data_IF_945246804247
#
_entry.id   IF_945246804247
#
_cell.length_a   1.000
_cell.length_b   1.000
_cell.length_c   1.000
_cell.angle_alpha   90.00
_cell.angle_beta   90.00
_cell.angle_gamma   90.00
#
_symmetry.space_group_name_H-M   'P 1'
#
loop_
_entity.id
_entity.type
_entity.pdbx_description
1 polymer ?
#
# COMPACT_ATOMS: atom_id res chain seq x y z
N UNK A 1 -14.15 -23.34 -24.35
CA UNK A 1 -13.50 -24.15 -24.79
C UNK A 1 -13.37 -25.27 -23.71
N UNK A 2 -13.85 -26.88 -23.96
CA UNK A 2 -13.83 -27.41 -23.25
C UNK A 2 -12.57 -28.16 -22.59
N UNK A 3 -12.37 -28.42 -21.14
CA UNK A 3 -11.28 -29.00 -20.82
C UNK A 3 -11.69 -30.04 -20.30
N UNK A 4 -11.03 -31.19 -20.17
CA UNK A 4 -11.11 -32.17 -19.69
C UNK A 4 -10.84 -32.13 -18.23
N UNK A 5 -12.00 -32.62 -17.14
CA UNK A 5 -11.67 -32.89 -16.01
C UNK A 5 -12.16 -33.59 -15.38
N UNK A 6 -11.78 -33.75 -13.35
CA UNK A 6 -12.73 -34.58 -12.85
C UNK A 6 -13.34 -33.62 -11.80
N UNK A 7 -14.38 -33.60 -10.89
CA UNK A 7 -15.01 -32.88 -9.93
C UNK A 7 -15.01 -33.35 -9.25
N UNK A 8 -14.86 -33.77 -7.58
CA UNK A 8 -15.30 -34.23 -6.99
C UNK A 8 -15.57 -33.38 -5.68
N UNK A 9 -16.41 -33.92 -4.34
CA UNK A 9 -16.69 -32.80 -3.43
C UNK A 9 -15.68 -31.94 -2.84
N UNK A 10 -14.21 -32.88 -2.91
CA UNK A 10 -13.05 -32.09 -2.23
C UNK A 10 -12.04 -31.42 -3.05
N UNK A 11 -11.74 -31.82 -4.18
CA UNK A 11 -10.92 -31.47 -5.43
C UNK A 11 -11.37 -31.39 -6.97
N UNK A 12 -10.73 -30.57 -7.88
CA UNK A 12 -11.02 -30.83 -8.78
C UNK A 12 -9.46 -31.16 -9.47
N UNK A 13 -9.62 -31.72 -10.65
CA UNK A 13 -8.32 -32.20 -11.22
C UNK A 13 -8.94 -32.19 -12.98
N UNK A 14 -7.72 -31.19 -13.45
CA UNK A 14 -7.80 -30.88 -14.88
C UNK A 14 -7.19 -31.58 -16.02
N UNK A 15 -7.38 -31.70 -16.85
CA UNK A 15 -6.31 -33.15 -17.86
C UNK A 15 -5.86 -31.94 -19.01
N UNK A 16 -4.74 -31.21 -19.63
CA UNK A 16 -4.41 -30.27 -20.71
C UNK A 16 -2.96 -30.92 -21.39
N UNK A 17 -2.21 -30.93 -20.42
CA UNK A 17 -0.85 -31.39 -21.23
C UNK A 17 -0.56 -32.93 -19.62
N UNK A 18 -0.04 -32.02 -18.82
CA UNK A 18 -0.24 -32.94 -17.44
C UNK A 18 -1.79 -32.77 -16.44
N UNK A 19 -1.49 -34.25 -15.99
CA UNK A 19 -2.82 -33.63 -14.22
C UNK A 19 -2.40 -32.57 -13.80
N UNK A 20 -3.78 -31.51 -13.40
CA UNK A 20 -2.98 -30.45 -12.46
C UNK A 20 -4.36 -30.79 -11.76
N UNK A 21 -4.00 -30.81 -10.54
CA UNK A 21 -5.42 -30.66 -9.28
C UNK A 21 -5.37 -29.50 -8.21
N UNK A 22 -6.46 -29.45 -7.74
CA UNK A 22 -6.86 -28.28 -6.42
C UNK A 22 -7.73 -29.49 -5.88
N UNK A 23 -7.06 -28.66 -4.76
CA UNK A 23 -8.33 -29.38 -3.44
C UNK A 23 -9.37 -28.11 -3.25
N UNK A 24 -10.58 -28.30 -2.40
CA UNK A 24 -11.56 -27.44 -1.74
C UNK A 24 -11.10 -26.46 -0.96
N UNK A 25 -9.87 -26.56 -0.22
CA UNK A 25 -8.70 -25.25 -0.14
C UNK A 25 -8.51 -24.18 -0.34
N UNK A 26 -8.28 -24.68 -1.72
CA UNK A 26 -7.84 -23.76 -2.55
C UNK A 26 -8.78 -22.44 -3.20
N UNK A 27 -7.88 -21.29 -3.26
CA UNK A 27 -9.07 -19.72 -2.80
C UNK A 27 -9.54 -19.59 -4.18
N UNK A 28 -9.51 -20.13 -5.23
CA UNK A 28 -10.06 -20.52 -6.37
C UNK A 28 -11.35 -21.58 -6.94
N UNK A 29 -10.89 -22.26 -5.51
CA UNK A 29 -11.62 -23.87 -5.94
C UNK A 29 -13.30 -23.98 -6.42
N UNK A 30 -13.90 -22.49 -5.96
CA UNK A 30 -15.51 -22.87 -6.10
C UNK A 30 -15.68 -22.00 -7.44
N UNK A 31 -14.97 -20.80 -8.00
CA UNK A 31 -14.68 -20.13 -9.19
C UNK A 31 -14.01 -21.15 -10.52
N UNK A 32 -13.25 -21.96 -10.38
CA UNK A 32 -12.78 -23.07 -11.03
C UNK A 32 -13.76 -24.27 -11.59
N UNK A 33 -14.28 -24.77 -9.92
CA UNK A 33 -15.83 -25.35 -10.71
C UNK A 33 -16.76 -24.94 -11.44
N UNK A 34 -17.18 -23.70 -11.11
CA UNK A 34 -18.22 -22.68 -11.64
C UNK A 34 -18.12 -22.99 -13.00
N UNK A 35 -16.35 -22.55 -13.41
CA UNK A 35 -16.16 -22.01 -14.91
C UNK A 35 -16.53 -23.67 -15.47
N UNK A 36 -15.67 -24.61 -15.08
CA UNK A 36 -15.56 -25.97 -15.63
C UNK A 36 -17.04 -26.56 -16.26
N UNK A 37 -18.26 -26.57 -15.06
CA UNK A 37 -19.34 -26.84 -14.79
C UNK A 37 -20.36 -25.99 -15.84
N UNK A 38 -19.90 -24.48 -16.11
CA UNK A 38 -20.71 -23.59 -16.69
C UNK A 38 -19.93 -23.80 -18.38
N UNK A 39 -19.02 -24.19 -18.84
CA UNK A 39 -18.07 -24.20 -19.71
C UNK A 39 -17.64 -22.99 -20.14
N UNK A 40 -17.28 -22.03 -19.63
CA UNK A 40 -17.12 -20.76 -19.63
C UNK A 40 -15.91 -20.25 -19.52
N UNK A 41 -14.93 -21.66 -19.91
CA UNK A 41 -13.84 -20.92 -20.20
C UNK A 41 -13.40 -20.72 -21.52
N UNK A 42 -12.79 -19.13 -21.13
CA UNK A 42 -12.63 -18.68 -23.01
C UNK A 42 -11.39 -18.29 -23.38
N UNK A 43 -10.22 -18.57 -21.88
CA UNK A 43 -9.02 -18.23 -22.10
C UNK A 43 -8.79 -19.41 -21.63
N UNK A 44 -7.47 -20.12 -21.81
CA UNK A 44 -6.75 -21.53 -21.72
C UNK A 44 -6.00 -20.82 -20.09
N UNK A 45 -5.14 -19.96 -20.74
CA UNK A 45 -4.17 -19.48 -19.64
C UNK A 45 -4.08 -18.68 -18.70
N UNK A 46 -5.36 -17.61 -18.58
CA UNK A 46 -5.75 -17.39 -17.74
C UNK A 46 -6.44 -18.49 -16.98
N UNK A 47 -7.38 -19.17 -17.04
CA UNK A 47 -7.50 -20.17 -16.32
C UNK A 47 -7.03 -21.17 -15.65
N UNK A 48 -5.85 -21.41 -15.81
CA UNK A 48 -4.32 -22.35 -15.51
C UNK A 48 -4.05 -21.41 -14.35
N UNK A 49 -3.78 -19.89 -14.50
CA UNK A 49 -3.06 -19.24 -13.59
C UNK A 49 -4.22 -19.43 -12.46
N UNK A 50 -5.77 -19.08 -12.58
CA UNK A 50 -7.07 -19.32 -11.58
C UNK A 50 -6.22 -20.57 -10.94
N UNK A 51 -5.92 -21.51 -11.38
CA UNK A 51 -5.85 -22.96 -10.92
C UNK A 51 -3.77 -23.01 -9.86
N UNK A 52 -3.15 -21.97 -10.47
CA UNK A 52 -1.92 -22.09 -9.77
C UNK A 52 -1.39 -20.81 -9.06
N UNK A 53 -2.16 -20.04 -7.99
CA UNK A 53 -1.76 -18.81 -7.86
C UNK A 53 -0.36 -18.50 -6.94
N UNK A 54 -0.09 -19.82 -6.77
CA UNK A 54 1.41 -19.80 -6.13
C UNK A 54 2.63 -19.81 -7.30
N UNK A 55 2.19 -19.59 -8.57
CA UNK A 55 2.62 -19.32 -9.41
C UNK A 55 3.02 -17.71 -9.95
N UNK A 56 1.82 -16.89 -9.83
CA UNK A 56 1.72 -15.42 -9.73
C UNK A 56 2.86 -15.01 -8.88
N UNK A 57 2.54 -15.59 -7.35
CA UNK A 57 3.41 -15.42 -6.45
C UNK A 57 4.68 -15.15 -6.32
N UNK A 58 5.31 -16.68 -7.13
CA UNK A 58 6.57 -16.76 -7.48
C UNK A 58 7.06 -15.99 -8.39
N UNK A 59 6.62 -15.46 -9.34
CA UNK A 59 6.46 -14.70 -10.44
C UNK A 59 7.04 -12.90 -9.67
N UNK A 60 5.99 -12.77 -9.11
CA UNK A 60 6.12 -11.36 -8.42
C UNK A 60 7.29 -11.24 -7.47
N UNK A 61 7.49 -12.21 -6.59
CA UNK A 61 8.35 -12.37 -5.63
C UNK A 61 9.32 -12.56 -6.27
N UNK A 62 9.60 -12.99 -7.46
CA UNK A 62 10.76 -13.03 -7.71
C UNK A 62 11.39 -12.17 -9.14
N UNK A 63 10.52 -10.75 -9.02
CA UNK A 63 10.94 -9.53 -9.71
C UNK A 63 11.63 -8.69 -8.13
N UNK A 64 11.33 -8.80 -6.84
CA UNK A 64 11.21 -8.32 -6.11
C UNK A 64 13.08 -8.75 -4.90
N UNK A 65 12.77 -8.39 -3.92
CA UNK A 65 13.41 -8.88 -2.94
C UNK A 65 12.54 -9.62 -2.05
N UNK A 66 11.30 -9.90 -1.89
CA UNK A 66 10.56 -10.87 -1.06
C UNK A 66 10.75 -11.70 -1.24
N UNK A 67 10.66 -13.17 -0.87
CA UNK A 67 10.98 -14.54 -0.97
C UNK A 67 9.65 -15.33 -0.38
N UNK A 68 9.18 -16.68 -1.06
CA UNK A 68 7.91 -17.32 -0.70
C UNK A 68 8.04 -18.60 -0.40
N UNK A 69 7.77 -19.28 1.18
CA UNK A 69 8.09 -20.41 1.45
C UNK A 69 7.24 -21.56 0.40
N UNK A 70 7.34 -22.85 0.76
CA UNK A 70 6.22 -23.96 0.52
C UNK A 70 4.73 -23.69 0.38
N UNK A 71 4.43 -23.32 1.53
CA UNK A 71 3.14 -22.81 2.44
C UNK A 71 2.67 -21.80 1.99
N UNK A 72 3.21 -20.69 1.31
CA UNK A 72 2.67 -19.32 0.51
C UNK A 72 2.49 -18.28 1.36
N UNK A 73 3.77 -18.72 2.56
CA UNK A 73 3.70 -17.21 3.09
C UNK A 73 4.71 -16.61 2.64
N UNK A 74 4.98 -15.39 2.21
CA UNK A 74 5.85 -14.14 1.95
C UNK A 74 6.38 -13.59 3.28
N UNK A 75 7.81 -13.35 2.80
CA UNK A 75 9.14 -13.19 3.88
C UNK A 75 9.60 -12.04 2.97
N UNK A 76 10.31 -11.33 3.88
CA UNK A 76 11.42 -9.79 3.09
C UNK A 76 12.50 -10.34 4.54
N UNK A 77 13.70 -10.40 4.13
CA UNK A 77 15.05 -10.66 4.57
C UNK A 77 15.64 -9.46 5.28
N UNK A 78 15.51 -8.97 6.40
CA UNK A 78 15.56 -7.72 7.12
C UNK A 78 16.92 -8.64 8.04
N UNK A 79 18.23 -7.62 7.47
CA UNK A 79 19.61 -8.31 8.54
C UNK A 79 19.96 -9.87 8.73
N UNK A 80 19.13 -10.52 7.58
CA UNK A 80 19.49 -11.91 7.88
C UNK A 80 18.52 -12.64 8.59
N UNK A 81 17.24 -11.62 9.02
CA UNK A 81 16.34 -12.22 9.74
C UNK A 81 15.12 -12.41 8.71
N UNK A 82 14.52 -13.65 8.72
CA UNK A 82 13.17 -13.73 7.47
C UNK A 82 11.91 -12.70 8.43
N UNK A 83 11.84 -12.03 7.85
CA UNK A 83 10.45 -11.05 8.44
C UNK A 83 9.31 -11.58 7.45
N UNK A 84 7.85 -12.64 8.21
CA UNK A 84 6.70 -12.76 7.69
C UNK A 84 6.24 -11.60 7.47
N UNK A 85 5.38 -11.68 5.90
CA UNK A 85 4.40 -10.99 5.85
C UNK A 85 3.02 -11.45 6.34
N UNK A 86 2.19 -10.42 7.01
CA UNK A 86 0.46 -10.78 6.88
C UNK A 86 0.19 -11.38 5.86
N UNK A 87 -0.84 -11.88 5.85
CA UNK A 87 -1.64 -12.02 4.42
C UNK A 87 -2.01 -10.63 3.62
N UNK A 88 -2.55 -9.77 4.65
CA UNK A 88 -2.89 -8.46 4.03
C UNK A 88 -1.81 -8.09 3.20
N UNK A 89 -0.40 -7.49 3.48
CA UNK A 89 0.79 -7.11 2.83
C UNK A 89 1.10 -8.08 1.12
N UNK A 90 1.19 -9.98 1.78
CA UNK A 90 1.64 -10.41 0.67
C UNK A 90 -0.32 -10.07 -0.42
N UNK A 91 -1.32 -10.00 -0.30
CA UNK A 91 -1.77 -9.66 -1.33
C UNK A 91 -1.81 -8.11 -1.67
N UNK A 92 -1.27 -7.00 -1.74
CA UNK A 92 -0.69 -6.33 -1.71
C UNK A 92 0.28 -6.52 -2.61
N UNK A 93 1.58 -7.60 -2.61
CA UNK A 93 2.44 -7.63 -3.52
C UNK A 93 1.93 -8.07 -4.49
N UNK A 94 1.06 -8.91 -4.82
CA UNK A 94 0.64 -9.54 -5.79
C UNK A 94 -0.55 -8.06 -6.63
N UNK A 95 -0.81 -7.38 -6.02
CA UNK A 95 -1.24 -6.53 -6.84
C UNK A 95 -0.53 -5.26 -7.41
N UNK A 96 0.23 -5.35 -6.68
CA UNK A 96 1.35 -3.89 -7.03
C UNK A 96 2.28 -4.98 -8.56
N UNK A 97 2.48 -6.15 -8.11
CA UNK A 97 2.68 -7.01 -9.44
C UNK A 97 1.84 -6.93 -10.84
N UNK A 98 0.91 -7.16 -10.27
CA UNK A 98 -0.19 -7.20 -11.47
C UNK A 98 -0.63 -6.11 -12.08
N UNK A 99 -0.25 -4.80 -11.22
CA UNK A 99 -0.38 -3.92 -12.28
C UNK A 99 0.86 -3.44 -12.64
N UNK A 100 2.12 -4.15 -12.86
CA UNK A 100 3.11 -4.20 -13.49
C UNK A 100 3.52 -2.65 -12.72
N UNK A 101 3.42 -3.07 -11.57
CA UNK A 101 4.21 -1.60 -10.83
C UNK A 101 5.31 -2.29 -9.38
N UNK A 102 6.35 -1.25 -9.02
CA UNK A 102 7.38 -1.48 -8.66
C UNK A 102 7.20 -1.71 -6.76
N UNK A 103 7.47 -2.77 -7.15
CA UNK A 103 7.51 -3.64 -5.04
C UNK A 103 8.21 -2.44 -4.47
N UNK A 104 9.31 -1.50 -4.93
CA UNK A 104 10.55 -0.92 -3.56
C UNK A 104 9.91 0.07 -2.48
N UNK A 105 9.44 0.41 -2.83
CA UNK A 105 7.95 1.22 -1.11
C UNK A 105 7.73 0.40 -1.05
N UNK A 106 7.22 -0.83 -0.95
CA UNK A 106 6.65 -1.61 0.24
C UNK A 106 7.84 -2.42 0.49
N UNK A 107 8.70 -2.64 -0.05
CA UNK A 107 9.70 -3.31 0.34
C UNK A 107 10.34 -2.16 2.03
N UNK A 108 10.42 -1.00 1.30
CA UNK A 108 10.78 -0.18 2.39
C UNK A 108 10.10 0.31 3.13
N UNK A 109 8.82 -0.33 2.82
CA UNK A 109 7.76 -0.15 3.97
C UNK A 109 7.67 -1.24 4.67
N UNK A 110 7.81 -2.21 4.61
CA UNK A 110 8.18 -3.86 5.65
C UNK A 110 9.36 -3.56 6.28
N UNK A 111 10.44 -2.88 5.76
CA UNK A 111 11.89 -2.50 6.25
C UNK A 111 11.51 -1.64 7.26
N UNK A 112 10.98 -0.48 7.10
CA UNK A 112 10.63 0.19 8.33
C UNK A 112 9.83 -0.37 9.58
N UNK A 113 9.02 -0.74 8.76
CA UNK A 113 7.62 -1.66 9.63
C UNK A 113 8.47 -2.47 10.90
N UNK A 114 9.21 -3.19 10.40
CA UNK A 114 10.06 -4.33 11.05
C UNK A 114 11.16 -3.46 12.35
N UNK A 115 11.08 -2.40 12.15
CA UNK A 115 11.81 -1.30 13.22
C UNK A 115 11.39 -0.59 14.38
N UNK A 116 9.75 -1.36 14.23
CA UNK A 116 8.90 -0.76 14.93
C UNK A 116 9.08 -1.48 16.44
N UNK A 117 9.12 -0.87 17.56
CA UNK A 117 9.47 -1.60 18.77
C UNK A 117 8.44 -3.14 19.25
N UNK A 118 7.02 -2.47 18.70
CA UNK A 118 6.24 -2.99 18.89
C UNK A 118 6.02 -4.21 17.83
N UNK A 119 5.67 -5.04 18.61
CA UNK A 119 5.30 -6.44 17.25
C UNK A 119 4.13 -6.27 17.46
N UNK A 120 3.32 -5.81 18.53
CA UNK A 120 1.44 -6.09 18.33
C UNK A 120 1.18 -5.33 17.27
N UNK A 121 2.04 -3.58 17.22
CA UNK A 121 1.89 -3.17 16.25
C UNK A 121 1.66 -3.22 14.45
N UNK A 122 2.75 -3.95 14.05
CA UNK A 122 2.42 -4.80 13.06
C UNK A 122 1.13 -5.28 12.70
N UNK A 123 0.26 -6.02 13.29
CA UNK A 123 -0.69 -6.77 13.24
C UNK A 123 -2.18 -5.75 13.31
N UNK A 124 -1.92 -4.69 13.88
CA UNK A 124 -2.77 -3.32 13.94
C UNK A 124 -2.65 -2.69 13.21
N UNK A 125 -1.28 -2.32 12.30
CA UNK A 125 -0.97 -1.58 11.19
C UNK A 125 -2.14 -2.21 10.00
N UNK A 126 -1.58 -3.57 9.71
CA UNK A 126 -2.73 -4.02 8.69
C UNK A 126 -4.05 -4.25 9.05
N UNK A 127 -4.52 -4.05 10.25
CA UNK A 127 -6.06 -3.63 10.01
C UNK A 127 -6.23 -2.46 9.87
N UNK A 128 -5.31 -1.64 9.50
CA UNK A 128 -5.53 -0.41 9.41
C UNK A 128 -5.65 0.08 8.45
N UNK A 129 -4.46 -0.48 7.66
CA UNK A 129 -4.42 -0.32 6.02
C UNK A 129 -5.52 -1.11 5.19
N UNK A 130 -5.92 -1.72 5.53
CA UNK A 130 -7.18 -2.81 5.37
C UNK A 130 -8.53 -1.84 4.69
N UNK A 131 -8.45 -1.11 5.86
CA UNK A 131 -9.75 -0.51 5.82
C UNK A 131 -9.13 0.88 5.20
N UNK A 132 -8.38 1.59 5.24
CA UNK A 132 -7.80 2.99 4.40
C UNK A 132 -6.99 2.62 3.10
N UNK A 133 -6.52 1.64 2.42
CA UNK A 133 -5.83 1.63 1.14
C UNK A 133 -4.17 1.84 1.86
N UNK A 134 -3.55 1.54 0.91
CA UNK A 134 -2.03 1.79 1.39
C UNK A 134 -1.83 3.04 0.39
N UNK A 135 -0.90 3.71 1.04
CA UNK A 135 -0.80 4.98 0.10
C UNK A 135 1.02 4.92 0.84
N UNK A 136 1.88 4.68 -0.04
CA UNK A 136 3.08 4.89 0.35
C UNK A 136 4.19 6.17 -0.83
N UNK A 137 5.10 6.46 0.23
CA UNK A 137 6.25 7.51 -0.22
C UNK A 137 6.91 5.77 -0.78
N UNK A 138 8.12 6.91 -1.88
CA UNK A 138 8.98 5.87 -2.15
C UNK A 138 10.25 5.40 -1.20
N UNK A 139 10.35 5.98 0.12
CA UNK A 139 10.71 5.97 1.03
C UNK A 139 9.95 4.68 2.00
N UNK A 140 9.34 4.52 1.35
CA UNK A 140 8.32 3.43 2.87
C UNK A 140 7.81 3.87 4.28
N UNK A 141 7.63 5.04 3.85
CA UNK A 141 6.84 5.31 4.59
C UNK A 141 5.01 5.77 4.20
N UNK A 142 4.33 5.42 4.94
CA UNK A 142 2.81 5.51 4.75
C UNK A 142 1.89 7.20 4.98
N UNK A 143 0.92 7.50 4.11
CA UNK A 143 -0.19 8.65 3.98
C UNK A 143 -1.00 8.64 4.80
N UNK A 144 -1.96 9.40 5.45
CA UNK A 144 -2.94 9.52 6.40
C UNK A 144 -3.30 11.16 6.74
N UNK A 145 -4.43 10.93 7.21
CA UNK A 145 -5.24 12.41 6.96
C UNK A 145 -5.14 12.82 8.52
N UNK A 146 -5.51 13.97 8.65
CA UNK A 146 -5.13 14.90 10.15
C UNK A 146 -6.40 16.02 10.35
N UNK A 147 -7.54 16.23 11.02
CA UNK A 147 -8.45 17.67 10.83
C UNK A 147 -7.32 18.06 11.78
N UNK A 148 -7.19 19.55 11.37
CA UNK A 148 -6.79 20.33 12.04
C UNK A 148 -7.72 22.26 11.75
N UNK A 149 -7.58 22.99 13.07
CA UNK A 149 -8.32 24.08 12.99
C UNK A 149 -7.75 24.89 12.01
N UNK A 150 -8.50 25.77 11.44
CA UNK A 150 -7.97 27.52 10.27
C UNK A 150 -6.51 27.55 10.43
N UNK A 151 -6.54 27.72 11.88
CA UNK A 151 -5.11 28.13 12.02
C UNK A 151 -3.78 26.93 11.82
N UNK A 152 -4.25 25.85 11.59
CA UNK A 152 -3.37 24.32 11.47
C UNK A 152 -3.11 23.88 13.03
N UNK A 153 -3.14 24.78 13.93
CA UNK A 153 -3.26 24.10 15.14
C UNK A 153 -4.13 22.58 15.24
N UNK A 154 -3.93 21.83 16.43
CA UNK A 154 -4.81 20.48 16.97
C UNK A 154 -6.50 20.99 16.90
N UNK A 155 -7.18 20.14 16.93
CA UNK A 155 -8.32 20.61 17.40
C UNK A 155 -8.72 20.58 18.87
N UNK A 156 -7.67 19.83 19.78
CA UNK A 156 -8.04 19.38 21.12
C UNK A 156 -7.47 20.04 21.96
N UNK A 157 -6.26 20.17 22.31
CA UNK A 157 -5.49 21.06 22.90
C UNK A 157 -5.18 22.60 22.11
N UNK A 158 -4.83 22.69 20.54
CA UNK A 158 -4.65 23.67 20.30
C UNK A 158 -3.30 24.19 20.55
N UNK A 159 -2.31 23.35 20.95
CA UNK A 159 -1.17 23.38 21.18
C UNK A 159 0.08 22.86 20.10
N UNK A 160 -0.18 22.12 19.35
CA UNK A 160 0.23 21.31 18.32
C UNK A 160 0.14 22.60 17.03
N UNK A 161 1.46 22.55 16.24
CA UNK A 161 1.12 23.20 15.32
C UNK A 161 1.20 22.05 14.23
N UNK A 162 0.38 22.40 13.10
CA UNK A 162 0.32 21.01 12.37
C UNK A 162 0.46 22.10 10.75
N UNK A 163 0.73 23.35 10.64
CA UNK A 163 1.39 23.65 9.25
C UNK A 163 1.97 22.75 8.42
N UNK A 164 1.72 22.67 6.83
CA UNK A 164 2.12 22.04 6.20
C UNK A 164 4.15 22.21 5.96
N UNK A 165 5.16 21.30 5.75
CA UNK A 165 6.20 21.35 6.12
C UNK A 165 6.90 21.49 7.25
N UNK A 166 6.22 20.94 8.38
CA UNK A 166 6.48 20.77 9.93
C UNK A 166 6.63 19.38 10.55
N UNK A 167 7.28 19.20 11.20
CA UNK A 167 7.56 18.13 12.13
C UNK A 167 6.48 18.21 12.96
N UNK A 168 5.67 17.09 13.75
CA UNK A 168 5.03 17.30 14.88
C UNK A 168 5.50 15.91 15.73
N UNK A 169 5.85 16.26 16.82
CA UNK A 169 6.55 14.82 17.95
C UNK A 169 6.17 15.15 19.10
N UNK A 170 6.57 14.46 19.83
CA UNK A 170 6.02 13.74 21.46
C UNK A 170 6.42 12.94 22.04
N UNK A 171 7.60 12.85 23.36
CA UNK A 171 7.95 12.02 23.73
C UNK A 171 7.09 10.35 23.09
N UNK A 172 7.95 9.17 22.95
CA UNK A 172 7.11 7.85 22.80
C UNK A 172 6.24 7.39 23.69
N UNK A 173 7.20 7.75 25.08
CA UNK A 173 6.63 7.02 26.17
C UNK A 173 5.20 7.63 26.65
N UNK A 174 4.90 8.89 25.71
CA UNK A 174 3.75 9.41 26.75
C UNK A 174 2.73 9.16 25.90
N UNK A 175 3.00 8.28 24.98
CA UNK A 175 1.98 7.87 23.73
C UNK A 175 1.01 6.50 24.14
N UNK A 176 -0.42 6.91 24.47
CA UNK A 176 -1.28 5.64 25.07
C UNK A 176 -1.00 4.52 23.78
N UNK A 177 -0.06 3.45 24.47
CA UNK A 177 -0.07 2.19 23.57
C UNK A 177 -1.19 0.63 24.01
N UNK A 178 -1.98 0.80 25.00
CA UNK A 178 -3.29 -0.01 24.73
C UNK A 178 -3.97 0.72 23.72
N UNK A 179 -4.70 -0.49 22.88
CA UNK A 179 -5.48 0.23 21.62
C UNK A 179 -7.14 0.23 22.12
N UNK A 180 -7.35 -0.02 23.70
CA UNK A 180 -8.77 -0.31 24.18
C UNK A 180 -9.45 1.40 24.92
N UNK A 181 -7.95 1.84 25.16
CA UNK A 181 -8.36 3.06 25.84
C UNK A 181 -8.64 4.31 24.55
N UNK A 182 -9.36 4.27 24.48
CA UNK A 182 -10.08 5.18 23.38
C UNK A 182 -9.86 6.77 23.41
N UNK A 183 -9.54 7.67 22.90
CA UNK A 183 -9.07 8.89 22.69
C UNK A 183 -8.26 9.37 23.64
N UNK A 184 -7.19 8.46 23.60
CA UNK A 184 -6.02 9.17 24.92
C UNK A 184 -5.24 9.46 24.19
N UNK A 185 -3.90 10.00 24.94
CA UNK A 185 -3.03 10.66 24.34
C UNK A 185 -1.85 10.01 23.50
N UNK A 186 -1.65 11.24 22.48
CA UNK A 186 -0.70 9.90 21.25
C UNK A 186 -1.30 11.58 19.82
N UNK A 187 -0.58 11.61 19.00
CA UNK A 187 -0.66 11.99 17.80
C UNK A 187 -1.22 11.14 16.80
N UNK A 188 -2.65 11.96 16.66
CA UNK A 188 -3.96 11.15 15.87
C UNK A 188 -3.52 11.53 14.38
N UNK A 189 -3.46 10.30 13.49
CA UNK A 189 -3.50 10.26 12.06
C UNK A 189 -5.12 9.21 12.09
N UNK A 190 -5.58 9.34 10.70
CA UNK A 190 -7.00 8.61 10.77
C UNK A 190 -7.10 8.71 8.86
N UNK A 191 -7.78 7.34 8.73
CA UNK A 191 -8.15 7.04 6.96
C UNK A 191 -8.94 8.36 6.80
N UNK A 192 -9.61 8.14 5.43
CA UNK A 192 -10.11 9.52 5.28
C UNK A 192 -11.42 9.12 5.76
N UNK A 193 -12.39 8.22 5.75
CA UNK A 193 -13.40 8.00 6.02
C UNK A 193 -13.65 7.97 7.59
N UNK A 194 -12.88 8.60 8.36
CA UNK A 194 -12.90 8.76 9.77
C UNK A 194 -13.25 10.06 10.03
N UNK A 195 -12.54 11.27 9.40
CA UNK A 195 -12.46 12.59 9.10
C UNK A 195 -13.74 13.29 9.39
N UNK A 196 -14.88 12.74 9.00
CA UNK A 196 -16.25 12.87 9.07
C UNK A 196 -16.90 12.81 10.47
N UNK A 197 -16.57 11.98 11.33
CA UNK A 197 -16.47 12.15 12.69
C UNK A 197 -16.01 12.48 13.63
N UNK A 198 -14.36 13.27 13.11
CA UNK A 198 -13.91 14.20 14.10
C UNK A 198 -13.24 15.99 13.50
N UNK A 199 -13.93 16.66 13.86
CA UNK A 199 -13.05 17.62 13.25
C UNK A 199 -13.72 18.04 12.39
N UNK A 200 -15.16 17.58 12.07
CA UNK A 200 -16.07 18.01 10.28
C UNK A 200 -16.12 19.23 10.19
N UNK A 201 -15.92 19.94 9.05
CA UNK A 201 -15.73 21.29 8.27
C UNK A 201 -14.63 21.66 8.75
N UNK A 202 -13.75 21.37 9.29
CA UNK A 202 -12.36 22.35 9.84
C UNK A 202 -11.09 21.94 8.50
N UNK A 203 -10.25 22.09 8.53
CA UNK A 203 -8.72 22.17 7.31
C UNK A 203 -8.44 20.28 7.94
N UNK A 204 -8.15 19.88 6.99
CA UNK A 204 -7.87 18.54 6.57
C UNK A 204 -6.13 18.76 6.33
N UNK A 205 -5.56 18.17 6.46
CA UNK A 205 -3.67 18.19 6.29
C UNK A 205 -3.70 16.53 5.83
N UNK A 206 -2.60 16.41 4.98
CA UNK A 206 -1.89 15.09 4.62
C UNK A 206 -0.91 14.66 6.10
N UNK A 207 -0.41 13.49 6.38
CA UNK A 207 0.31 13.40 7.52
C UNK A 207 1.51 12.18 6.73
N UNK A 208 2.55 12.44 6.76
CA UNK A 208 3.59 11.14 6.42
C UNK A 208 3.79 10.81 7.78
N UNK A 209 3.81 9.46 7.70
CA UNK A 209 4.38 8.18 9.09
C UNK A 209 5.03 7.08 8.33
N UNK A 210 6.26 7.21 9.31
CA UNK A 210 6.83 5.91 9.92
C UNK A 210 6.41 4.97 10.35
N UNK A 211 6.21 3.87 9.90
CA UNK A 211 5.66 2.73 10.46
C UNK A 211 6.08 2.62 11.93
N UNK A 212 7.69 2.62 11.90
CA UNK A 212 8.25 2.44 13.04
C UNK A 212 7.51 3.36 14.70
N UNK A 213 7.11 4.34 13.92
CA UNK A 213 6.88 5.28 14.58
C UNK A 213 5.22 5.78 15.32
N UNK A 214 4.61 4.60 14.65
CA UNK A 214 3.09 4.20 14.94
C UNK A 214 3.51 3.68 16.61
N UNK A 215 2.52 3.65 17.33
CA UNK A 215 2.68 3.38 18.58
C UNK A 215 1.28 2.39 18.87
N UNK A 216 -0.29 2.49 18.68
CA UNK A 216 -1.36 1.52 18.58
C UNK A 216 -2.49 2.58 17.67
N UNK A 217 -2.89 1.58 17.36
CA UNK A 217 -4.29 1.56 16.29
C UNK A 217 -5.68 1.21 17.23
N UNK A 218 -6.06 2.35 17.63
CA UNK A 218 -6.96 2.07 18.53
C UNK A 218 -8.47 1.10 17.80
N UNK A 219 -9.07 -0.03 18.38
CA UNK A 219 -9.96 -0.78 17.98
C UNK A 219 -11.40 0.22 17.50
N UNK A 220 -11.30 0.99 18.17
CA UNK A 220 -12.40 1.95 17.84
C UNK A 220 -12.82 2.49 16.68
N UNK A 221 -13.75 2.70 16.34
CA UNK A 221 -13.87 3.34 14.54
C UNK A 221 -13.55 2.25 13.64
N UNK A 222 -13.81 0.87 13.82
CA UNK A 222 -13.27 -0.09 12.17
C UNK A 222 -11.73 0.23 11.83
N UNK A 223 -10.77 0.43 13.16
CA UNK A 223 -9.39 0.75 12.97
C UNK A 223 -9.22 1.82 11.89
N UNK A 224 -9.83 2.79 11.99
CA UNK A 224 -9.52 3.81 11.27
C UNK A 224 -9.24 5.47 11.57
N UNK A 225 -8.43 4.84 12.89
CA UNK A 225 -7.70 6.09 13.27
C UNK A 225 -5.96 5.34 14.21
N UNK A 226 -5.44 5.99 14.12
CA UNK A 226 -3.69 5.54 15.26
C UNK A 226 -3.17 6.32 15.33
N UNK A 227 -2.07 6.07 16.13
CA UNK A 227 -1.44 7.01 17.07
C UNK A 227 -0.08 6.88 16.94
N UNK A 228 0.73 8.29 16.51
CA UNK A 228 2.00 8.08 16.35
C UNK A 228 2.65 9.16 17.61
N UNK A 229 4.17 8.73 18.00
CA UNK A 229 4.80 9.80 18.49
C UNK A 229 5.19 11.22 17.46
N UNK A 230 5.66 10.85 16.32
CA UNK A 230 6.08 11.92 15.16
C UNK A 230 5.33 11.37 14.21
N UNK A 231 5.39 12.69 13.53
CA UNK A 231 4.91 12.75 11.77
C UNK A 231 5.23 14.22 11.01
N UNK A 232 5.30 14.07 10.06
CA UNK A 232 5.50 14.92 8.92
C UNK A 232 4.26 15.50 8.44
N UNK A 233 3.78 16.90 8.33
CA UNK A 233 3.12 17.20 7.51
C UNK A 233 3.62 17.65 6.30
N UNK A 234 2.78 16.95 4.84
CA UNK A 234 3.11 17.17 3.90
C UNK A 234 2.24 18.63 2.84
N UNK A 235 0.96 18.57 3.22
CA UNK A 235 0.02 19.91 2.85
C UNK A 235 -1.11 19.53 3.07
N UNK A 236 -1.89 21.03 3.10
CA UNK A 236 -3.15 20.91 3.26
C UNK A 236 -3.73 20.41 2.04
N UNK A 237 -5.27 19.62 2.76
CA UNK A 237 -5.78 19.31 1.76
C UNK A 237 -7.16 20.33 1.17
N UNK A 238 -6.97 20.84 0.20
CA UNK A 238 -8.04 22.68 -0.46
C UNK A 238 -9.21 21.23 -1.01
N UNK A 239 -9.37 20.38 -1.52
CA UNK A 239 -10.72 19.34 -1.84
C UNK A 239 -10.50 18.29 -1.13
N UNK A 240 -10.91 18.38 0.18
CA UNK A 240 -10.78 16.65 0.55
C UNK A 240 -11.43 15.81 0.25
N UNK A 241 -12.62 16.02 -0.20
CA UNK A 241 -13.93 15.02 -1.12
C UNK A 241 -13.66 14.53 -2.02
N UNK A 242 -12.35 15.21 -3.23
CA UNK A 242 -11.67 14.52 -3.90
C UNK A 242 -11.06 13.11 -3.91
N UNK A 243 -10.02 13.14 -2.34
CA UNK A 243 -9.58 12.14 -1.88
C UNK A 243 -10.43 11.05 -1.54
N UNK A 244 -11.64 10.67 -1.74
CA UNK A 244 -12.47 9.69 -1.05
C UNK A 244 -12.45 8.47 -1.82
N UNK A 245 -11.80 8.51 -3.16
CA UNK A 245 -11.75 7.23 -3.76
C UNK A 245 -10.25 7.31 -4.83
N UNK A 246 -8.97 8.00 -3.78
CA UNK A 246 -8.04 7.94 -4.81
C UNK A 246 -6.72 7.69 -3.79
N UNK A 247 -5.64 6.80 -3.78
CA UNK A 247 -4.52 6.58 -3.05
C UNK A 247 -4.03 7.94 -3.39
N UNK A 248 -3.51 8.79 -2.45
CA UNK A 248 -2.41 9.89 -2.18
C UNK A 248 -1.09 9.18 -2.45
N UNK A 249 -0.35 10.00 -3.50
CA UNK A 249 0.66 9.13 -3.73
C UNK A 249 1.23 11.35 -3.79
N UNK A 250 2.03 11.42 -2.95
CA UNK A 250 2.91 11.89 -2.90
C UNK A 250 4.27 11.85 -3.05
N UNK A 251 5.29 12.59 -3.70
CA UNK A 251 6.50 12.23 -3.87
C UNK A 251 7.12 13.07 -3.41
N UNK A 252 7.95 12.99 -2.55
CA UNK A 252 9.02 13.91 -1.91
C UNK A 252 10.01 14.16 -3.01
N UNK A 253 10.57 15.32 -3.41
CA UNK A 253 11.55 15.86 -4.61
C UNK A 253 12.44 16.15 -2.89
N UNK A 254 13.87 15.17 -3.00
CA UNK A 254 14.55 14.96 -2.33
C UNK A 254 15.14 16.55 -2.42
N UNK A 255 14.73 17.16 -1.34
CA UNK A 255 15.46 18.72 -1.18
C UNK A 255 16.76 17.49 -0.79
N UNK A 256 17.56 17.40 -1.18
CA UNK A 256 19.24 17.21 -0.91
C UNK A 256 20.09 18.82 0.20
N UNK A 257 19.68 18.01 1.64
CA UNK A 257 19.98 18.72 2.47
C UNK A 257 21.54 18.62 2.22
N UNK A 258 22.32 19.34 1.74
CA UNK A 258 24.06 19.35 1.02
C UNK A 258 24.65 18.88 2.38
N UNK A 259 24.96 17.21 2.61
CA UNK A 259 26.38 16.99 3.09
C UNK A 259 27.41 16.74 2.16
N UNK A 260 28.15 17.34 1.83
CA UNK A 260 29.30 17.29 1.16
C UNK A 260 30.08 16.04 1.23
N UNK A 261 30.51 15.54 0.20
CA UNK A 261 31.24 14.46 -0.23
C UNK A 261 30.78 12.85 -0.11
N UNK A 262 30.32 12.33 -1.57
CA UNK A 262 31.14 11.16 -1.98
C UNK A 262 30.88 11.01 -3.62
N UNK A 263 31.79 11.01 -4.31
CA UNK A 263 31.69 10.61 -5.89
C UNK A 263 31.70 9.45 -6.18
N UNK A 264 30.65 8.87 -6.68
CA UNK A 264 30.43 7.69 -7.78
C UNK A 264 30.09 7.55 -9.05
N UNK A 265 30.21 7.82 -10.02
CA UNK A 265 29.68 7.77 -11.47
C UNK A 265 29.17 6.28 -11.73
N UNK A 266 27.55 6.16 -12.05
CA UNK A 266 27.22 5.30 -13.00
C UNK A 266 26.09 6.22 -13.99
N UNK A 267 26.39 6.12 -15.16
CA UNK A 267 25.49 6.35 -16.24
C UNK A 267 24.93 5.40 -16.86
N UNK A 268 23.20 4.98 -16.54
CA UNK A 268 22.92 4.14 -17.63
C UNK A 268 21.77 5.11 -17.56
N UNK A 269 21.93 5.64 -19.10
CA UNK A 269 21.06 5.94 -19.99
C UNK A 269 20.07 5.42 -20.84
N UNK A 270 18.61 5.45 -19.61
CA UNK A 270 17.08 4.96 -20.36
C UNK A 270 16.72 5.96 -21.03
N UNK A 271 16.05 5.70 -21.74
CA UNK A 271 15.74 6.11 -23.46
C UNK A 271 14.54 7.33 -23.06
N UNK A 272 14.20 7.65 -22.90
CA UNK A 272 13.27 8.83 -22.12
C UNK A 272 11.66 8.33 -22.85
N UNK A 273 11.61 8.74 -24.24
CA UNK A 273 10.77 8.70 -25.18
C UNK A 273 9.63 6.81 -24.95
N UNK A 274 10.58 6.06 -24.16
CA UNK A 274 9.88 4.67 -24.46
C UNK A 274 8.52 4.41 -23.47
N UNK A 275 8.61 5.49 -22.15
CA UNK A 275 8.17 5.69 -21.16
C UNK A 275 6.67 5.75 -20.96
N UNK A 276 6.76 6.56 -22.32
CA UNK A 276 5.57 7.45 -22.40
C UNK A 276 3.91 6.27 -23.39
N UNK A 277 4.92 5.30 -23.96
CA UNK A 277 4.01 4.42 -24.94
C UNK A 277 3.34 3.51 -24.10
N UNK A 278 3.81 2.98 -22.74
CA UNK A 278 3.44 2.08 -21.52
C UNK A 278 2.21 2.63 -21.07
N UNK A 279 1.91 4.24 -20.90
CA UNK A 279 1.06 4.34 -20.24
C UNK A 279 -0.54 4.62 -21.52
N UNK A 280 -1.77 4.18 -20.93
CA UNK A 280 -2.74 4.20 -21.33
C UNK A 280 -3.20 5.77 -22.06
N UNK A 281 -3.83 5.84 -23.06
CA UNK A 281 -4.15 6.80 -23.37
C UNK A 281 -5.50 7.95 -22.45
N UNK A 282 -6.49 7.41 -21.79
CA UNK A 282 -7.40 7.22 -20.49
C UNK A 282 -6.54 7.87 -19.87
N UNK A 283 -5.63 7.45 -19.48
CA UNK A 283 -4.56 8.38 -18.37
C UNK A 283 -4.18 8.91 -18.14
N UNK A 284 -3.42 9.56 -19.58
CA UNK A 284 -2.43 10.66 -20.21
C UNK A 284 -4.07 12.01 -20.13
N UNK A 285 -5.02 11.58 -20.81
CA UNK A 285 -6.07 12.36 -20.62
C UNK A 285 -6.76 13.09 -19.40
N UNK A 286 -6.44 12.00 -18.60
CA UNK A 286 -7.29 12.00 -17.16
C UNK A 286 -6.07 13.45 -16.48
N UNK A 287 -4.49 13.38 -16.60
CA UNK A 287 -3.45 14.08 -16.01
C UNK A 287 -3.80 15.44 -16.63
N UNK A 288 -3.89 15.66 -18.12
CA UNK A 288 -4.06 16.66 -19.06
C UNK A 288 -5.19 17.27 -18.12
N UNK A 289 -5.90 17.04 -17.81
CA UNK A 289 -7.44 17.58 -17.44
C UNK A 289 -7.53 18.07 -15.95
N UNK A 290 -6.55 17.25 -15.06
CA UNK A 290 -5.98 17.88 -14.28
C UNK A 290 -5.31 19.03 -13.98
N UNK A 291 -4.71 19.29 -15.09
CA UNK A 291 -3.80 20.31 -15.39
C UNK A 291 -2.13 19.99 -15.47
N UNK A 292 -1.89 18.84 -15.75
CA UNK A 292 -0.33 18.65 -15.74
C UNK A 292 0.29 18.56 -16.94
N UNK A 293 1.37 19.31 -17.27
CA UNK A 293 2.24 19.54 -18.19
C UNK A 293 2.39 17.72 -18.66
N UNK A 294 2.65 17.95 -20.57
CA UNK A 294 3.46 16.37 -20.81
C UNK A 294 4.78 16.30 -20.24
N UNK A 295 4.99 17.27 -19.87
CA UNK A 295 6.99 16.73 -19.31
C UNK A 295 6.66 16.74 -17.55
N UNK A 296 5.64 16.95 -16.98
CA UNK A 296 5.23 16.41 -15.66
C UNK A 296 4.75 14.51 -15.35
N UNK A 297 4.06 15.16 -16.52
CA UNK A 297 3.65 13.55 -17.27
C UNK A 297 4.25 12.18 -17.47
N UNK A 298 5.57 12.65 -17.82
CA UNK A 298 6.46 12.25 -18.32
C UNK A 298 7.43 11.59 -17.45
N UNK A 299 7.79 12.64 -16.70
CA UNK A 299 8.66 12.34 -15.33
C UNK A 299 7.41 11.39 -14.20
N UNK A 300 6.27 11.79 -14.17
CA UNK A 300 5.31 10.69 -13.33
C UNK A 300 5.30 9.12 -13.98
N UNK A 301 5.35 8.96 -15.75
CA UNK A 301 4.91 7.54 -16.23
C UNK A 301 6.00 7.03 -16.02
N UNK A 302 7.88 7.46 -15.53
CA UNK A 302 8.94 7.18 -15.07
C UNK A 302 8.69 6.36 -13.48
N UNK A 303 7.66 6.62 -12.77
CA UNK A 303 7.66 6.06 -11.36
C UNK A 303 6.58 5.86 -11.12
N UNK A 304 5.63 5.83 -11.82
CA UNK A 304 4.05 5.85 -11.23
C UNK A 304 3.24 4.57 -12.16
N UNK A 305 2.15 3.59 -11.84
CA UNK A 305 1.59 3.35 -12.30
C UNK A 305 -0.11 3.58 -11.70
N UNK A 306 -0.92 4.19 -12.39
CA UNK A 306 -2.45 4.26 -12.33
C UNK A 306 -3.29 3.11 -12.46
N UNK A 307 -4.27 2.60 -11.53
CA UNK A 307 -4.88 1.57 -11.39
C UNK A 307 -6.15 2.18 -10.58
N UNK A 308 -7.55 2.60 -11.18
CA UNK A 308 -8.65 2.99 -10.46
C UNK A 308 -9.26 1.37 -9.96
N UNK A 309 -10.25 2.19 -9.20
CA UNK A 309 -11.01 0.82 -7.95
C UNK A 309 -12.05 0.06 -8.94
#
# INVERSE_FOLDING_TARGET
MYIPHIITPNSVTIIIDQPKSIDKSHPNFSTVVDLLTRNAVNDVASFFELMEPMREYNKAVAASQFTMNNEGCVFLDIEGFPFQLAPELANEVLRIYRSAGDLTALEAFVRKLAQNPDKEVHAQLYSFIQVCGLALTSTGDFLAYKNVKDNFFDIYTGTMDNSPGKWVEMPRFAVEKNPHRTCSAGLHFAAWGYLSHYGYGQKTVIVRINPADVVSIPSDYNNMKGRAYRYFIVKEVEQPEELKNHPVFLFEEDTEVDDEDYCCDTDEDVNEDDLLDAVSEDVLNSLRNLGYSDDAIRNMAKHVIFIPL
#
